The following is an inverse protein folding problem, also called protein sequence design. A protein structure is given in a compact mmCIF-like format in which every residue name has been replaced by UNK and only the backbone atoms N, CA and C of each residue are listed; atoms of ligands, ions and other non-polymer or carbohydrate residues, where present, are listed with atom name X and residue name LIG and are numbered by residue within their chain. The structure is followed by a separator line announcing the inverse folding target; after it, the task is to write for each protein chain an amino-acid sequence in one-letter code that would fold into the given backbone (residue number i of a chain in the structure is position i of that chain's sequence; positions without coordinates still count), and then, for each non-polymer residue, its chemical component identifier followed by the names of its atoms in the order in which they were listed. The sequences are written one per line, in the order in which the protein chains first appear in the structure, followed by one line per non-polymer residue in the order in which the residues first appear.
data_IF_931330504115
#
_entry.id   IF_931330504115
#
_cell.length_a   1.000
_cell.length_b   1.000
_cell.length_c   1.000
_cell.angle_alpha   90.00
_cell.angle_beta   90.00
_cell.angle_gamma   90.00
#
_symmetry.space_group_name_H-M   'P 1'
#
loop_
_entity.id
_entity.type
_entity.pdbx_description
1 polymer ?
#
# COMPACT_ATOMS: atom_id res chain seq x y z
N UNK A 1 13.50 0.91 6.68
CA UNK A 1 12.39 0.35 5.41
C UNK A 1 11.58 1.17 6.00
N UNK A 2 10.60 2.04 4.94
CA UNK A 2 9.63 3.21 5.27
C UNK A 2 8.23 1.64 5.11
N UNK A 3 7.49 1.78 6.12
CA UNK A 3 5.60 0.54 6.20
C UNK A 3 4.65 1.54 5.84
N UNK A 4 3.99 0.98 4.82
CA UNK A 4 3.01 1.59 4.43
C UNK A 4 1.57 0.61 4.62
N UNK A 5 0.68 1.23 5.01
CA UNK A 5 -0.61 0.19 5.29
C UNK A 5 -1.76 0.50 4.17
N UNK A 6 -2.27 -0.52 3.18
CA UNK A 6 -3.05 -0.56 2.34
C UNK A 6 -3.89 -1.41 2.68
N UNK A 7 -5.31 -1.38 2.52
CA UNK A 7 -6.99 -1.82 2.69
C UNK A 7 -6.58 -2.55 1.46
N UNK A 8 -7.05 -4.10 1.64
CA UNK A 8 -8.06 -4.84 0.04
C UNK A 8 -9.07 -4.94 0.38
N UNK A 9 -9.66 -4.85 -0.54
CA UNK A 9 -11.24 -5.44 -0.85
C UNK A 9 -11.71 -6.58 -0.21
N UNK A 10 -10.89 -7.83 -0.66
CA UNK A 10 -11.02 -8.94 -0.23
C UNK A 10 -9.88 -9.84 -0.20
N UNK A 11 -10.24 -10.66 0.77
CA UNK A 11 -8.85 -11.41 1.30
C UNK A 11 -7.59 -12.21 0.26
N UNK A 12 -6.72 -12.71 0.32
CA UNK A 12 -5.93 -13.53 -0.73
C UNK A 12 -5.69 -12.56 -1.89
N UNK A 13 -5.76 -11.53 -2.14
CA UNK A 13 -4.83 -10.50 -3.26
C UNK A 13 -3.59 -10.93 -3.21
N UNK A 14 -3.00 -10.08 -1.82
CA UNK A 14 -1.94 -9.92 -1.51
C UNK A 14 -0.91 -10.80 0.04
N UNK A 15 -0.05 -11.25 -0.39
CA UNK A 15 0.80 -12.59 0.45
C UNK A 15 2.09 -12.25 1.58
N UNK A 16 2.55 -12.26 2.14
CA UNK A 16 3.81 -11.81 2.72
C UNK A 16 4.85 -12.80 2.31
N UNK A 17 5.85 -11.48 2.03
CA UNK A 17 7.18 -12.17 0.80
C UNK A 17 6.63 -11.37 -0.40
N UNK A 18 5.75 -11.32 -1.09
CA UNK A 18 5.07 -10.80 -2.23
C UNK A 18 5.67 -9.79 -2.61
N UNK A 19 6.34 -9.93 -3.85
CA UNK A 19 7.13 -8.76 -4.04
C UNK A 19 5.53 -7.29 -5.26
N UNK A 20 5.83 -6.11 -5.17
CA UNK A 20 4.65 -5.70 -5.38
C UNK A 20 5.18 -4.19 -5.71
N UNK A 21 4.46 -3.37 -6.52
CA UNK A 21 4.53 -2.45 -7.46
C UNK A 21 3.02 -1.22 -6.99
N UNK A 22 3.45 -0.18 -6.95
CA UNK A 22 2.30 0.62 -6.67
C UNK A 22 2.40 1.75 -7.83
N UNK A 23 0.76 2.42 -8.16
CA UNK A 23 0.62 3.46 -8.60
C UNK A 23 0.18 4.61 -7.95
N UNK A 24 0.71 5.55 -7.71
CA UNK A 24 0.55 7.08 -7.30
C UNK A 24 -0.57 7.57 -7.88
N UNK A 25 -1.76 8.07 -6.90
CA UNK A 25 -2.98 8.51 -7.49
C UNK A 25 -2.57 9.94 -6.80
N UNK A 26 -2.99 11.13 -7.86
CA UNK A 26 -2.62 12.66 -7.03
C UNK A 26 -4.09 13.17 -6.67
N UNK A 27 -3.90 13.52 -5.85
CA UNK A 27 -5.62 14.49 -5.37
C UNK A 27 -5.29 16.13 -5.36
N UNK A 28 -6.05 17.04 -5.22
CA UNK A 28 -5.26 18.34 -5.12
C UNK A 28 -4.95 19.06 -3.84
N UNK A 29 -4.84 17.83 -2.78
CA UNK A 29 -4.19 18.36 -1.28
C UNK A 29 -3.16 17.34 -1.05
N UNK A 30 -3.08 15.87 -1.70
CA UNK A 30 -2.86 14.89 -1.03
C UNK A 30 -2.82 14.26 -2.08
N UNK A 31 -2.01 12.98 -2.02
CA UNK A 31 -1.53 11.62 -2.34
C UNK A 31 -2.06 10.56 -2.03
N UNK A 32 -2.12 8.95 -2.79
CA UNK A 32 -2.66 8.00 -2.56
C UNK A 32 -1.91 6.94 -2.95
N UNK A 33 -1.69 5.97 -3.01
CA UNK A 33 -1.06 4.47 -3.64
C UNK A 33 -2.11 3.53 -3.80
N UNK A 34 -1.94 2.80 -4.91
CA UNK A 34 -2.65 1.37 -5.65
C UNK A 34 -1.88 0.44 -5.41
N UNK A 35 -1.88 -0.87 -4.71
CA UNK A 35 -0.96 -1.99 -5.39
C UNK A 35 -1.70 -2.74 -6.33
N UNK A 36 -0.77 -2.40 -7.57
CA UNK A 36 -1.02 -2.85 -8.83
C UNK A 36 -1.34 -4.33 -8.65
N UNK A 37 -2.15 -4.77 -9.70
CA UNK A 37 -3.55 -3.79 -10.34
C UNK A 37 -4.82 -3.42 -9.60
N UNK A 38 -4.66 -2.86 -8.70
CA UNK A 38 -5.85 -2.82 -7.80
C UNK A 38 -6.04 -3.82 -7.15
N UNK A 39 -4.78 -3.97 -6.66
CA UNK A 39 -5.35 -5.08 -5.42
C UNK A 39 -5.44 -4.67 -3.79
N UNK A 40 -5.36 -3.35 -3.48
CA UNK A 40 -5.14 -2.64 -2.48
C UNK A 40 -5.23 -0.99 -2.24
N UNK A 41 -6.28 -0.21 -1.26
CA UNK A 41 -5.61 1.23 -1.87
C UNK A 41 -5.08 1.79 -0.39
N UNK A 42 -3.55 2.63 -0.49
CA UNK A 42 -3.13 3.66 1.24
C UNK A 42 -4.80 4.66 1.12
N UNK A 43 -4.26 5.05 2.88
CA UNK A 43 -4.76 6.32 3.17
C UNK A 43 -4.13 7.59 2.33
N UNK A 44 -5.15 8.63 2.26
CA UNK A 44 -4.14 9.72 1.68
C UNK A 44 -3.05 10.23 2.47
N UNK A 45 -1.98 10.82 1.78
CA UNK A 45 -0.53 11.04 2.22
C UNK A 45 -0.51 12.39 1.91
N UNK A 46 0.36 13.38 2.65
CA UNK A 46 0.68 14.80 2.10
C UNK A 46 2.07 14.84 1.47
N UNK A 47 2.73 16.14 0.61
CA UNK A 47 3.54 15.82 -0.12
C UNK A 47 4.57 15.57 0.56
N UNK A 48 4.89 15.96 1.68
CA UNK A 48 5.92 15.49 2.43
C UNK A 48 6.24 14.10 2.73
N UNK A 49 5.10 13.25 3.27
CA UNK A 49 4.81 12.21 2.81
C UNK A 49 4.79 11.20 1.42
N UNK A 50 5.40 11.69 0.45
CA UNK A 50 5.25 11.20 -0.83
C UNK A 50 5.90 10.13 -0.67
N UNK A 51 5.82 8.79 -1.49
CA UNK A 51 6.71 7.79 -1.80
C UNK A 51 7.06 7.72 -2.67
N UNK A 52 9.04 7.45 -2.35
CA UNK A 52 9.90 8.09 -3.30
C UNK A 52 10.24 6.50 -4.72
N UNK A 53 9.81 5.64 -3.80
CA UNK A 53 9.98 4.37 -4.96
C UNK A 53 8.47 4.27 -5.03
N UNK A 54 8.77 2.93 -6.32
CA UNK A 54 7.23 2.37 -6.62
C UNK A 54 7.09 0.96 -6.21
N UNK A 55 8.28 0.41 -5.87
CA UNK A 55 8.82 -1.43 -5.39
C UNK A 55 8.57 -1.79 -4.60
N UNK A 56 8.10 -2.58 -3.80
CA UNK A 56 8.52 -2.98 -2.58
C UNK A 56 7.83 -4.34 -2.38
N UNK A 57 7.51 -4.62 -1.29
CA UNK A 57 7.57 -6.10 -0.58
C UNK A 57 6.15 -5.88 0.41
N UNK A 58 5.22 -7.02 0.70
CA UNK A 58 4.08 -7.24 1.38
C UNK A 58 5.41 -8.06 2.43
N UNK A 59 4.95 -7.06 3.82
CA UNK A 59 5.25 -7.40 5.33
C UNK A 59 4.16 -8.71 5.85
N UNK A 60 3.29 -8.07 5.94
CA UNK A 60 2.30 -9.07 6.36
C UNK A 60 0.75 -8.81 6.24
N UNK A 61 0.07 -9.42 6.44
CA UNK A 61 -1.50 -9.39 6.10
C UNK A 61 -2.18 -9.18 7.82
N UNK A 62 -3.00 -8.69 7.76
CA UNK A 62 -3.96 -8.32 8.72
C UNK A 62 -5.37 -8.19 8.48
N UNK A 63 -6.19 -9.17 9.23
CA UNK A 63 -7.54 -9.25 9.28
C UNK A 63 -8.14 -8.70 10.66
N UNK A 64 -8.83 -7.78 10.63
CA UNK A 64 -9.17 -6.61 11.35
C UNK A 64 -10.87 -6.68 11.03
N UNK A 65 -11.33 -6.41 12.40
CA UNK A 65 -13.42 -5.93 11.81
C UNK A 65 -13.10 -5.35 10.51
N UNK A 66 -13.05 -4.29 10.03
CA UNK A 66 -12.65 -3.09 9.36
C UNK A 66 -12.33 -3.59 7.71
N UNK A 67 -12.28 -4.71 8.09
CA UNK A 67 -11.64 -5.50 6.35
C UNK A 67 -9.98 -6.05 6.45
N UNK A 68 -9.36 -6.10 5.52
CA UNK A 68 -7.86 -7.04 5.52
C UNK A 68 -7.20 -5.88 5.00
N UNK A 69 -6.30 -5.88 5.79
CA UNK A 69 -4.99 -4.61 5.78
C UNK A 69 -3.44 -5.52 5.06
N UNK A 70 -2.80 -4.72 4.32
CA UNK A 70 -1.64 -5.30 3.58
C UNK A 70 -0.58 -4.20 4.25
N UNK A 71 0.58 -5.06 4.65
CA UNK A 71 1.67 -4.14 5.72
C UNK A 71 2.61 -3.93 4.34
N UNK A 72 2.98 -3.58 4.05
CA UNK A 72 4.21 -3.51 3.08
C UNK A 72 5.47 -2.37 2.94
N UNK A 73 6.98 -2.74 2.91
CA UNK A 73 7.94 -2.52 2.97
C UNK A 73 8.71 -1.97 1.82
N UNK A 74 8.98 -0.48 1.71
CA UNK A 74 9.67 0.00 0.75
C UNK A 74 11.17 0.60 0.90
N UNK A 75 12.21 0.39 0.25
CA UNK A 75 13.14 0.28 0.23
C UNK A 75 14.05 2.58 0.22
N UNK A 76 13.49 3.03 0.98
CA UNK A 76 13.61 4.59 1.50
C UNK A 76 13.22 5.05 3.17
#
# INVERSE_FOLDING_TARGET
MREMEFKMERPGLCEPGQEITVTEGILPTSYYYTINPSLAMSANYEFRQRLKTRNGVVKSVDERPSGFYVIAEFDE
#
